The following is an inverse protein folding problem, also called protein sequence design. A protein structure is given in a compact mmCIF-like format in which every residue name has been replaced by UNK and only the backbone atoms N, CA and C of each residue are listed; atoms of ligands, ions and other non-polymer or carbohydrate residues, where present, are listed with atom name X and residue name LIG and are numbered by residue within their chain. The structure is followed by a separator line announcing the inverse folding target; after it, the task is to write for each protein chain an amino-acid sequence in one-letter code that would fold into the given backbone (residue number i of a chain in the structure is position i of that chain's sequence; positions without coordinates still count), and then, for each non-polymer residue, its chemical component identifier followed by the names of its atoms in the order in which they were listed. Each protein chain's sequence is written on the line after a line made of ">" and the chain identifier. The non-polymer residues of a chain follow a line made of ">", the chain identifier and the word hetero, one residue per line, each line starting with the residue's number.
data_IF_629534559083
#
_entry.id   IF_629534559083
#
_cell.length_a   1.000
_cell.length_b   1.000
_cell.length_c   1.000
_cell.angle_alpha   90.00
_cell.angle_beta   90.00
_cell.angle_gamma   90.00
#
_symmetry.space_group_name_H-M   'P 1'
#
loop_
_entity.id
_entity.type
_entity.pdbx_description
1 polymer ?
#
# COMPACT_ATOMS: atom_id res chain seq x y z
N UNK A 1 30.91 -6.40 7.85
CA UNK A 1 30.62 -5.66 7.86
C UNK A 1 28.97 -5.82 8.29
N UNK A 2 28.88 -5.24 9.84
CA UNK A 2 27.37 -5.88 10.76
C UNK A 2 25.97 -5.22 10.02
N UNK A 3 25.58 -6.42 9.03
CA UNK A 3 24.22 -5.58 8.73
C UNK A 3 23.42 -4.93 9.44
N UNK A 4 23.50 -5.65 10.79
CA UNK A 4 22.59 -4.58 11.62
C UNK A 4 22.49 -3.00 12.22
N UNK A 5 23.67 -2.40 11.39
CA UNK A 5 24.36 -1.23 11.83
C UNK A 5 23.83 -0.28 10.94
N UNK A 6 23.71 -1.06 9.18
CA UNK A 6 23.70 -0.14 8.08
C UNK A 6 22.05 0.22 7.32
N UNK A 7 21.26 -1.19 7.93
CA UNK A 7 19.62 -1.53 7.76
C UNK A 7 18.49 -0.41 8.02
N UNK A 8 18.67 0.14 9.76
CA UNK A 8 17.71 0.69 10.06
C UNK A 8 16.96 2.12 9.21
N UNK A 9 18.04 2.52 9.61
CA UNK A 9 17.82 4.29 8.95
C UNK A 9 17.62 4.63 7.53
N UNK A 10 18.73 4.24 6.55
CA UNK A 10 18.21 4.14 5.10
C UNK A 10 17.20 3.64 4.67
N UNK A 11 17.39 2.33 5.43
CA UNK A 11 15.92 1.43 4.56
C UNK A 11 14.46 2.09 4.98
N UNK A 12 14.34 2.82 5.54
CA UNK A 12 13.09 3.84 6.14
C UNK A 12 13.11 5.13 4.85
N UNK A 13 14.36 5.38 4.41
CA UNK A 13 14.30 6.66 3.49
C UNK A 13 13.55 5.90 2.06
N UNK A 14 13.99 4.43 1.80
CA UNK A 14 13.73 3.75 0.55
C UNK A 14 12.01 3.19 0.46
N UNK A 15 11.08 3.29 1.84
CA UNK A 15 10.02 3.36 1.43
C UNK A 15 9.28 4.77 1.79
N UNK A 16 9.39 5.48 2.75
CA UNK A 16 8.63 6.58 3.04
C UNK A 16 8.89 7.75 1.74
N UNK A 17 10.43 7.78 1.38
CA UNK A 17 10.81 8.83 0.48
C UNK A 17 10.15 8.73 -0.91
N UNK A 18 9.69 7.25 -1.86
CA UNK A 18 8.67 7.10 -2.85
C UNK A 18 7.58 7.55 -2.51
N UNK A 19 6.76 6.27 -1.80
CA UNK A 19 5.77 6.98 -0.96
C UNK A 19 4.71 8.14 -0.67
N UNK A 20 5.65 9.18 -0.57
CA UNK A 20 6.22 10.81 -0.40
C UNK A 20 6.05 11.78 -2.24
N UNK A 21 6.41 11.13 -2.52
CA UNK A 21 6.79 11.32 -4.03
C UNK A 21 5.48 10.75 -5.11
N UNK A 22 4.80 9.81 -4.69
CA UNK A 22 4.00 8.91 -4.78
C UNK A 22 2.50 9.74 -4.26
N UNK A 23 2.63 10.38 -3.71
CA UNK A 23 1.34 11.09 -2.70
C UNK A 23 1.38 12.37 -3.16
N UNK A 24 2.30 13.47 -3.23
CA UNK A 24 2.66 14.77 -3.84
C UNK A 24 1.80 14.25 -5.22
N UNK A 25 2.46 13.45 -6.15
CA UNK A 25 1.61 13.24 -7.83
C UNK A 25 0.43 12.80 -7.71
N UNK A 26 -0.26 12.30 -6.67
CA UNK A 26 -1.90 11.99 -6.41
C UNK A 26 -2.47 13.10 -6.06
N UNK A 27 -2.04 13.72 -5.12
CA UNK A 27 -2.72 14.84 -4.36
C UNK A 27 -2.93 16.39 -5.21
N UNK A 28 -2.04 16.48 -6.18
CA UNK A 28 -1.79 17.25 -7.47
C UNK A 28 -3.48 17.12 -8.04
N UNK A 29 -3.64 18.66 -7.99
CA UNK A 29 -5.21 18.84 -8.59
C UNK A 29 -6.04 18.72 -7.98
N UNK A 30 -6.29 18.41 -6.66
CA UNK A 30 -7.22 17.70 -5.50
C UNK A 30 -7.28 18.72 -4.27
N UNK A 31 -6.39 19.82 -4.27
CA UNK A 31 -5.74 20.62 -3.07
C UNK A 31 -7.31 21.25 -2.15
N UNK A 32 -8.49 21.43 -3.15
CA UNK A 32 -9.84 21.86 -2.59
C UNK A 32 -10.46 20.83 -2.06
N UNK A 33 -9.95 19.48 -2.22
CA UNK A 33 -11.08 18.60 -1.89
C UNK A 33 -10.34 17.93 -0.44
N UNK A 34 -9.43 18.28 -0.05
CA UNK A 34 -8.90 17.50 1.28
C UNK A 34 -8.08 18.76 2.10
N UNK A 35 -7.97 18.19 3.40
CA UNK A 35 -7.63 19.19 4.44
C UNK A 35 -5.89 18.74 4.73
N UNK A 36 -4.75 19.56 4.91
CA UNK A 36 -3.12 19.26 4.96
C UNK A 36 -3.43 17.82 6.23
N UNK A 37 -3.69 18.22 7.52
CA UNK A 37 -3.87 17.57 8.83
C UNK A 37 -4.42 16.62 8.60
N UNK A 38 -5.61 16.28 8.19
CA UNK A 38 -6.14 15.16 7.47
C UNK A 38 -5.38 14.33 6.74
N UNK A 39 -4.45 14.68 5.79
CA UNK A 39 -3.21 14.32 4.87
C UNK A 39 -2.46 13.66 5.69
N UNK A 40 -1.58 14.69 7.01
CA UNK A 40 -0.70 13.75 7.53
C UNK A 40 -1.16 12.93 8.48
N UNK A 41 -2.23 13.19 9.21
CA UNK A 41 -2.91 11.89 9.84
C UNK A 41 -3.33 10.71 9.58
N UNK A 42 -3.11 10.50 8.05
CA UNK A 42 -3.94 9.82 7.62
C UNK A 42 -2.40 8.99 7.10
N UNK A 43 -1.50 9.56 6.86
CA UNK A 43 -0.08 9.03 6.11
C UNK A 43 -0.19 8.41 7.61
N UNK A 44 0.25 8.72 8.80
CA UNK A 44 0.75 8.43 10.22
C UNK A 44 0.53 7.33 10.49
N UNK A 45 -1.39 7.33 10.67
CA UNK A 45 -2.13 6.29 10.40
C UNK A 45 -1.65 4.87 9.90
N UNK A 46 -1.99 4.77 8.57
CA UNK A 46 -0.93 4.08 7.52
C UNK A 46 0.68 3.45 8.17
N UNK A 47 1.10 4.39 8.33
CA UNK A 47 2.45 3.88 8.88
C UNK A 47 2.55 3.09 10.00
N UNK A 48 1.87 3.52 11.17
CA UNK A 48 1.16 2.75 12.44
C UNK A 48 0.71 1.30 11.71
N UNK A 49 -0.43 1.64 11.15
CA UNK A 49 -1.40 0.15 10.70
C UNK A 49 -0.51 -0.75 9.95
N UNK A 50 0.19 -0.62 9.18
CA UNK A 50 1.32 -1.08 8.06
C UNK A 50 2.64 -2.06 9.33
N UNK A 51 3.08 -1.12 10.37
CA UNK A 51 3.71 -1.98 11.31
C UNK A 51 3.03 -2.61 12.22
N UNK A 52 1.68 -2.49 12.57
CA UNK A 52 1.08 -4.00 13.58
C UNK A 52 0.44 -4.79 12.28
N UNK A 53 0.89 -4.44 11.26
CA UNK A 53 0.23 -5.65 10.07
C UNK A 53 1.78 -6.83 10.12
N UNK A 54 2.97 -5.93 9.80
CA UNK A 54 4.18 -6.88 10.19
C UNK A 54 4.14 -8.09 11.31
N UNK A 55 3.51 -7.53 12.47
CA UNK A 55 3.60 -7.93 13.68
C UNK A 55 2.30 -8.97 13.95
N UNK A 56 1.18 -8.86 12.83
CA UNK A 56 0.32 -9.76 12.71
C UNK A 56 0.55 -10.80 11.92
N UNK A 57 1.56 -10.84 10.67
CA UNK A 57 1.87 -11.60 9.92
C UNK A 57 2.75 -12.27 10.38
N UNK A 58 3.88 -11.96 11.26
CA UNK A 58 4.71 -12.47 12.02
C UNK A 58 4.02 -14.17 12.63
N UNK A 59 3.00 -13.16 13.65
CA UNK A 59 2.46 -14.16 14.04
C UNK A 59 1.59 -15.18 13.69
N UNK A 60 1.09 -14.93 11.94
CA UNK A 60 0.08 -15.76 11.09
C UNK A 60 1.10 -16.89 10.79
N UNK A 61 2.68 -16.73 10.61
CA UNK A 61 3.24 -17.38 9.97
C UNK A 61 3.28 -18.82 10.30
N UNK A 62 2.81 -19.32 11.60
CA UNK A 62 3.06 -19.97 12.53
C UNK A 62 1.90 -21.39 11.99
N UNK A 63 0.94 -20.49 11.34
CA UNK A 63 -0.64 -21.35 10.82
C UNK A 63 -0.54 -21.75 9.36
N UNK A 64 0.77 -21.45 9.31
CA UNK A 64 1.27 -21.91 7.44
C UNK A 64 0.34 -21.29 6.46
N UNK A 65 1.06 -21.89 5.53
CA UNK A 65 0.81 -20.48 3.93
C UNK A 65 -0.91 -20.19 4.12
N UNK A 66 -1.60 -21.15 4.04
CA UNK A 66 -2.62 -20.94 3.67
C UNK A 66 -3.39 -19.66 4.38
N UNK A 67 -2.96 -19.67 5.35
CA UNK A 67 -3.39 -18.51 6.71
C UNK A 67 -3.29 -17.55 6.37
N UNK A 68 -1.85 -17.24 5.62
CA UNK A 68 -1.07 -16.46 4.96
C UNK A 68 -1.90 -15.88 4.25
N UNK A 69 -2.63 -16.23 3.02
CA UNK A 69 -3.18 -16.01 1.85
C UNK A 69 -4.81 -15.62 2.39
N UNK A 70 -5.53 -15.77 3.18
CA UNK A 70 -6.32 -15.54 3.78
C UNK A 70 -6.32 -14.25 4.99
N UNK A 71 -5.40 -14.73 5.82
CA UNK A 71 -5.70 -13.92 7.34
C UNK A 71 -4.96 -12.33 6.99
N UNK A 72 -3.92 -12.26 6.24
CA UNK A 72 -3.47 -11.25 5.97
C UNK A 72 -3.86 -10.12 5.11
N UNK A 73 -4.57 -10.32 3.78
CA UNK A 73 -5.79 -9.44 3.31
C UNK A 73 -6.70 -9.23 3.78
N UNK A 74 -6.93 -10.33 4.73
CA UNK A 74 -8.70 -9.51 5.69
C UNK A 74 -8.12 -8.87 6.68
N UNK A 75 -6.99 -9.03 7.65
CA UNK A 75 -6.77 -8.16 8.72
C UNK A 75 -6.22 -6.73 7.73
N UNK A 76 -5.49 -6.67 7.29
CA UNK A 76 -4.93 -5.12 6.57
C UNK A 76 -5.96 -4.58 5.83
N UNK A 77 -7.03 -4.77 5.37
CA UNK A 77 -8.29 -4.57 4.78
C UNK A 77 -9.23 -4.43 5.55
N UNK A 78 -9.17 -4.46 6.81
CA UNK A 78 -9.98 -4.81 7.79
C UNK A 78 -9.57 -3.37 8.88
N UNK A 79 -8.20 -3.14 8.70
CA UNK A 79 -7.65 -2.06 9.62
C UNK A 79 -7.79 -0.90 8.74
N UNK A 80 -7.41 -0.89 7.37
CA UNK A 80 -7.93 0.64 6.77
C UNK A 80 -9.21 0.88 6.53
N UNK A 81 -9.72 -0.43 6.17
CA UNK A 81 -11.27 -0.39 6.23
C UNK A 81 -11.75 1.01 7.65
N UNK A 82 -11.73 0.59 9.09
CA UNK A 82 -12.12 0.85 10.23
C UNK A 82 -11.16 2.52 10.19
N UNK A 83 -10.10 2.68 10.01
CA UNK A 83 -9.77 3.61 10.07
C UNK A 83 -10.39 4.98 9.14
N UNK A 84 -10.29 3.82 7.94
CA UNK A 84 -10.98 5.15 6.68
C UNK A 84 -13.05 5.56 6.72
N UNK A 85 -13.32 4.45 7.69
CA UNK A 85 -14.64 5.00 8.36
C UNK A 85 -15.03 5.67 9.55
N UNK A 86 -13.44 5.84 10.01
CA UNK A 86 -14.10 6.66 11.59
C UNK A 86 -13.82 8.16 11.13
N UNK A 87 -14.19 9.15 12.16
CA UNK A 87 -14.05 10.33 11.76
C UNK A 87 -12.96 11.25 11.18
N UNK A 88 -11.74 10.19 10.34
CA UNK A 88 -10.92 10.74 9.49
C UNK A 88 -11.57 10.94 8.33
N UNK A 89 -12.04 10.08 7.47
CA UNK A 89 -12.86 10.44 5.99
C UNK A 89 -13.92 10.02 6.00
N UNK A 90 -14.83 9.46 6.74
CA UNK A 90 -16.34 9.17 7.10
C UNK A 90 -17.27 10.62 7.07
N UNK A 91 -18.75 10.65 5.62
CA UNK A 91 -19.19 11.51 5.52
C UNK A 91 -18.26 12.98 5.17
N UNK A 92 -16.83 12.72 4.21
CA UNK A 92 -16.42 13.27 3.71
C UNK A 92 -16.17 13.12 2.07
N UNK A 93 -16.18 14.48 1.56
CA UNK A 93 -15.48 14.15 -0.18
C UNK A 93 -14.55 13.69 -0.70
N UNK A 94 -13.43 13.88 0.53
CA UNK A 94 -12.24 13.39 0.37
C UNK A 94 -11.87 12.10 0.68
N UNK A 95 -12.47 11.25 1.49
CA UNK A 95 -12.37 9.77 1.80
C UNK A 95 -11.43 9.33 0.63
N UNK A 96 -11.46 9.07 -0.10
CA UNK A 96 -10.55 8.66 -1.24
C UNK A 96 -9.43 8.71 -1.49
N UNK A 97 -8.98 10.28 -0.96
CA UNK A 97 -7.71 10.69 -1.65
C UNK A 97 -6.59 10.29 0.34
N UNK A 98 -7.73 10.46 1.06
CA UNK A 98 -7.17 10.14 2.73
C UNK A 98 -6.85 8.67 2.73
N UNK A 99 -7.89 8.09 1.73
CA UNK A 99 -7.36 6.49 1.67
C UNK A 99 -6.34 6.32 0.42
N UNK A 100 -6.13 7.21 -0.53
CA UNK A 100 -4.58 6.91 -0.87
C UNK A 100 -3.55 7.42 0.08
N UNK A 101 -3.81 8.30 0.67
CA UNK A 101 -2.58 8.55 1.59
C UNK A 101 -2.37 7.32 2.49
N UNK A 102 -3.33 7.20 3.16
CA UNK A 102 -2.88 5.91 4.17
C UNK A 102 -2.97 4.63 3.80
N UNK A 103 -3.02 4.50 2.68
CA UNK A 103 -2.24 3.22 1.79
C UNK A 103 -1.12 3.37 1.79
N UNK A 104 -0.71 4.49 0.55
CA UNK A 104 0.84 4.76 0.88
C UNK A 104 2.09 4.50 2.04
N UNK A 105 1.20 5.09 2.90
CA UNK A 105 1.84 5.28 4.32
C UNK A 105 1.83 3.85 5.28
N UNK A 106 0.79 2.86 4.68
CA UNK A 106 0.49 1.71 5.25
C UNK A 106 2.05 0.32 4.40
N UNK A 107 2.02 0.96 3.36
CA UNK A 107 3.09 0.52 2.38
C UNK A 107 4.25 0.74 2.20
N UNK A 108 4.56 1.91 3.24
CA UNK A 108 5.78 2.04 3.35
C UNK A 108 7.06 2.10 4.17
N UNK A 109 6.02 1.25 5.17
CA UNK A 109 6.75 0.69 6.13
C UNK A 109 6.94 -0.66 6.05
N UNK A 110 6.38 -0.99 5.02
CA UNK A 110 6.72 -2.94 4.81
C UNK A 110 8.05 -2.85 3.75
N UNK A 111 8.14 -1.46 3.48
CA UNK A 111 9.77 -1.66 2.77
C UNK A 111 10.66 -2.24 3.29
N UNK A 112 11.15 -0.82 4.79
CA UNK A 112 12.08 -1.83 5.69
C UNK A 112 12.45 -2.97 5.90
N UNK A 113 11.32 -3.65 6.30
CA UNK A 113 10.62 -4.65 6.50
C UNK A 113 11.55 -6.09 5.44
N UNK A 114 10.70 -5.65 4.17
CA UNK A 114 11.04 -6.96 3.02
C UNK A 114 12.55 -7.18 2.86
N UNK A 115 13.40 -5.04 2.97
CA UNK A 115 14.85 -5.53 3.03
C UNK A 115 15.64 -6.22 3.93
N UNK A 116 15.29 -5.98 5.03
CA UNK A 116 15.64 -6.52 6.48
C UNK A 116 15.59 -8.12 6.41
N UNK A 117 14.22 -8.57 5.82
CA UNK A 117 13.85 -10.08 5.98
C UNK A 117 15.39 -11.04 4.61
N UNK A 118 15.25 -9.72 3.08
CA UNK A 118 15.94 -10.16 2.57
C UNK A 118 17.36 -10.38 2.93
N UNK A 119 17.92 -9.38 3.49
CA UNK A 119 19.66 -9.54 3.84
C UNK A 119 19.70 -10.18 5.26
N UNK A 120 18.57 -10.93 6.04
CA UNK A 120 19.16 -11.84 6.78
C UNK A 120 19.21 -12.98 5.87
N UNK A 121 18.73 -13.78 4.82
CA UNK A 121 18.38 -14.51 4.17
C UNK A 121 19.74 -14.87 3.38
N UNK A 122 20.27 -13.78 3.32
CA UNK A 122 21.80 -13.92 1.95
C UNK A 122 22.46 -13.66 2.42
N UNK A 123 23.59 -14.10 2.35
CA UNK A 123 24.90 -14.01 3.57
C UNK A 123 26.22 -13.30 2.52
N UNK A 124 25.73 -12.33 1.28
CA UNK A 124 26.17 -11.66 1.08
C UNK A 124 25.15 -10.85 0.00
N UNK A 125 24.90 -9.80 0.15
CA UNK A 125 24.23 -8.33 -0.51
C UNK A 125 24.41 -8.50 -2.25
N UNK A 126 24.06 -9.45 -2.94
CA UNK A 126 24.26 -9.41 -4.04
C UNK A 126 23.73 -7.93 -4.78
N UNK A 127 23.85 -7.05 -5.33
CA UNK A 127 23.59 -5.51 -5.14
C UNK A 127 21.98 -6.06 -6.27
N UNK A 128 22.19 -6.79 -7.32
CA UNK A 128 20.99 -7.44 -8.02
C UNK A 128 19.87 -7.60 -7.58
N UNK A 129 19.77 -9.05 -5.90
CA UNK A 129 18.82 -8.95 -5.63
C UNK A 129 18.04 -8.14 -4.82
N UNK A 130 19.09 -7.15 -4.30
CA UNK A 130 18.83 -5.99 -3.28
C UNK A 130 17.86 -5.01 -4.03
N UNK A 131 18.36 -4.64 -5.49
CA UNK A 131 17.49 -4.06 -6.15
C UNK A 131 16.26 -4.38 -6.64
N UNK A 132 16.22 -5.83 -7.05
CA UNK A 132 14.92 -6.34 -7.44
C UNK A 132 13.95 -6.64 -5.52
N UNK A 133 14.65 -6.39 -4.63
CA UNK A 133 13.65 -6.97 -3.49
C UNK A 133 13.05 -5.80 -3.56
N UNK A 134 13.68 -4.31 -3.40
CA UNK A 134 13.62 -3.13 -3.22
C UNK A 134 12.59 -2.57 -4.08
N UNK A 135 12.63 -3.17 -5.88
CA UNK A 135 11.54 -2.48 -6.79
C UNK A 135 10.13 -3.38 -6.23
N UNK A 136 10.14 -4.60 -5.72
CA UNK A 136 8.82 -5.39 -5.42
C UNK A 136 8.65 -4.73 -3.90
N UNK A 137 8.65 -4.24 -2.96
CA UNK A 137 8.75 -3.26 -2.12
C UNK A 137 8.10 -1.82 -2.66
N UNK A 138 8.31 -1.29 -3.47
CA UNK A 138 7.44 0.21 -4.21
C UNK A 138 5.94 -0.76 -5.00
N UNK A 139 6.37 -1.66 -4.92
CA UNK A 139 5.41 -2.60 -5.66
C UNK A 139 3.94 -2.58 -4.38
N UNK A 140 4.84 -3.02 -3.40
CA UNK A 140 3.44 -3.01 -2.45
C UNK A 140 3.06 -1.46 -1.93
N UNK A 141 3.93 -0.16 -2.00
CA UNK A 141 3.46 1.26 -1.76
C UNK A 141 2.34 1.39 -2.66
N UNK A 142 2.68 0.80 -4.22
CA UNK A 142 1.29 1.00 -5.31
C UNK A 142 0.37 0.00 -4.74
N UNK A 143 0.26 -0.67 -4.53
CA UNK A 143 -0.68 -1.95 -4.08
C UNK A 143 -1.85 -0.93 -3.14
N UNK A 144 -0.82 -0.85 -2.05
CA UNK A 144 -2.04 -0.41 -0.77
C UNK A 144 -2.49 1.11 -0.81
N UNK A 145 -1.72 1.97 -1.56
CA UNK A 145 -2.15 2.88 -1.81
C UNK A 145 -3.50 2.99 -2.97
N UNK A 146 -3.37 2.13 -3.86
CA UNK A 146 -4.60 1.77 -4.61
C UNK A 146 -5.86 0.78 -3.85
N UNK A 147 -5.82 -0.13 -2.60
CA UNK A 147 -6.69 -0.38 -2.42
C UNK A 147 -7.12 0.80 -1.25
N UNK A 148 -6.25 1.37 -0.66
CA UNK A 148 -6.61 2.54 -0.02
C UNK A 148 -7.84 4.09 -1.13
N UNK A 149 -7.54 3.60 -2.29
CA UNK A 149 -8.31 4.39 -2.91
C UNK A 149 -9.79 3.98 -2.91
N UNK A 150 -9.63 2.60 -3.51
CA UNK A 150 -10.82 1.42 -3.02
C UNK A 150 -11.34 1.48 -2.17
N UNK A 151 -11.16 1.24 -1.14
CA UNK A 151 -11.76 1.81 0.45
C UNK A 151 -12.25 2.58 1.00
N UNK A 152 -11.77 3.74 0.48
CA UNK A 152 -11.70 5.32 0.68
C UNK A 152 -12.94 6.08 -0.34
N UNK A 153 -13.45 5.29 -1.46
CA UNK A 153 -14.37 5.56 -2.58
C UNK A 153 -15.47 4.24 -1.91
N UNK A 154 -15.15 3.32 -1.50
CA UNK A 154 -16.57 2.83 -0.51
C UNK A 154 -16.95 3.32 0.28
N UNK A 155 -16.41 3.99 1.49
CA UNK A 155 -16.49 5.15 2.25
C UNK A 155 -17.31 6.38 2.07
N UNK A 156 -16.70 6.64 0.86
CA UNK A 156 -17.43 8.05 0.20
C UNK A 156 -18.95 7.34 -0.36
N UNK A 157 -19.24 6.41 -0.88
CA UNK A 157 -20.60 5.89 -1.62
C UNK A 157 -21.25 5.23 -0.50
N UNK A 158 -21.56 5.06 0.37
CA UNK A 158 -21.61 4.04 1.77
C UNK A 158 -21.79 2.61 0.97
N UNK A 159 -20.93 2.64 0.20
CA UNK A 159 -20.66 0.96 0.31
C UNK A 159 -19.70 0.00 0.66
N UNK A 160 -19.27 0.48 1.99
CA UNK A 160 -17.79 0.06 2.68
C UNK A 160 -17.02 -1.62 2.14
N UNK A 161 -18.30 -1.92 2.42
CA UNK A 161 -18.20 -3.64 2.60
C UNK A 161 -17.81 -4.51 1.07
N UNK A 162 -18.43 -3.62 0.37
CA UNK A 162 -18.32 -3.75 -1.48
C UNK A 162 -16.78 -3.95 -1.61
N UNK A 163 -16.15 -2.49 -1.56
CA UNK A 163 -14.97 -2.05 -1.55
C UNK A 163 -13.89 -2.59 -1.20
N UNK A 164 -14.22 -3.45 0.45
CA UNK A 164 -13.77 -4.02 1.30
C UNK A 164 -13.71 -5.36 0.56
N UNK A 165 -14.77 -5.91 0.32
CA UNK A 165 -14.42 -7.54 -0.60
C UNK A 165 -13.37 -7.39 -1.85
N UNK A 166 -13.26 -6.28 -2.28
CA UNK A 166 -12.48 -5.51 -3.63
C UNK A 166 -11.37 -5.70 -3.23
N UNK A 167 -10.71 -4.82 -2.18
CA UNK A 167 -9.32 -5.34 -2.17
C UNK A 167 -8.64 -6.44 -1.42
N UNK A 168 -9.59 -6.78 -0.83
CA UNK A 168 -9.13 -8.31 -0.45
C UNK A 168 -8.89 -8.73 -1.15
N UNK A 169 -9.56 -9.37 -2.44
CA UNK A 169 -9.72 -10.06 -3.65
C UNK A 169 -8.28 -9.54 -4.35
N UNK A 170 -7.91 -8.25 -4.44
CA UNK A 170 -6.84 -7.32 -4.75
C UNK A 170 -5.84 -8.18 -4.48
N UNK A 171 -5.59 -8.55 -3.36
CA UNK A 171 -4.53 -8.98 -2.53
C UNK A 171 -4.03 -10.43 -2.59
N UNK A 172 -5.61 -11.40 -2.51
CA UNK A 172 -5.06 -12.54 -2.63
C UNK A 172 -3.93 -13.03 -4.04
N UNK A 173 -3.83 -12.64 -5.04
CA UNK A 173 -3.07 -12.66 -5.97
C UNK A 173 -1.25 -12.09 -5.52
N UNK A 174 -1.32 -10.91 -5.19
CA UNK A 174 0.01 -10.78 -4.61
C UNK A 174 0.52 -11.40 -3.68
N UNK A 175 -0.35 -12.02 -2.82
CA UNK A 175 0.55 -12.55 -1.24
C UNK A 175 0.47 -14.30 -1.99
N UNK A 176 -0.48 -14.56 -2.99
CA UNK A 176 0.14 -15.89 -3.58
C UNK A 176 1.68 -15.70 -3.94
N UNK A 177 1.77 -14.53 -5.11
CA UNK A 177 3.11 -14.21 -5.72
C UNK A 177 4.14 -14.30 -5.14
N UNK A 178 3.99 -13.43 -3.82
CA UNK A 178 5.36 -12.82 -3.12
C UNK A 178 5.42 -14.47 -2.12
N UNK A 179 4.37 -15.11 -1.63
CA UNK A 179 4.94 -16.76 -0.85
C UNK A 179 5.52 -17.74 -1.96
N UNK A 180 5.23 -17.58 -3.49
CA UNK A 180 6.11 -18.75 -3.89
C UNK A 180 7.51 -17.70 -4.45
N UNK A 181 7.67 -16.45 -4.68
CA UNK A 181 8.77 -16.05 -5.08
C UNK A 181 9.77 -16.42 -3.19
N UNK A 182 9.35 -16.21 -2.15
CA UNK A 182 10.07 -16.31 -1.02
C UNK A 182 10.30 -17.84 -1.13
N UNK A 183 9.37 -18.96 -1.48
CA UNK A 183 9.50 -20.05 -1.12
C UNK A 183 10.71 -20.67 -2.03
N UNK A 184 10.42 -20.26 -2.91
CA UNK A 184 11.24 -21.27 -4.08
C UNK A 184 12.43 -20.31 -4.54
N UNK A 185 12.81 -18.76 -3.70
CA UNK A 185 13.57 -18.09 -4.39
C UNK A 185 13.67 -17.29 -5.34
N UNK A 186 12.50 -17.97 -6.25
CA UNK A 186 11.87 -16.80 -7.33
C UNK A 186 12.12 -15.10 -7.52
N UNK A 187 12.90 -14.57 -7.09
CA UNK A 187 13.04 -12.48 -6.62
C UNK A 187 12.58 -12.19 -8.23
N UNK A 188 12.95 -12.86 -9.12
CA UNK A 188 12.29 -11.80 -10.41
C UNK A 188 10.80 -11.95 -10.63
N UNK A 189 10.25 -12.81 -9.73
CA UNK A 189 8.49 -12.52 -9.50
C UNK A 189 7.97 -11.26 -8.93
N UNK A 190 8.93 -10.58 -7.99
CA UNK A 190 9.05 -9.24 -7.68
C UNK A 190 8.78 -7.98 -8.62
N UNK A 191 8.38 -8.80 -10.07
CA UNK A 191 8.50 -7.93 -10.79
C UNK A 191 6.93 -7.40 -11.31
N UNK A 192 6.54 -8.99 -11.39
CA UNK A 192 5.19 -9.34 -11.37
C UNK A 192 4.56 -8.30 -10.51
N UNK A 193 4.55 -8.33 -9.26
CA UNK A 193 4.09 -7.80 -7.82
C UNK A 193 4.01 -6.08 -8.82
N UNK A 194 5.20 -5.45 -9.12
CA UNK A 194 5.45 -4.16 -9.56
C UNK A 194 4.34 -4.10 -10.48
N UNK A 195 4.64 -4.50 -11.62
CA UNK A 195 3.70 -4.34 -12.64
C UNK A 195 2.15 -4.45 -12.15
N UNK A 196 1.73 -5.32 -11.59
CA UNK A 196 0.24 -5.80 -11.44
C UNK A 196 0.02 -4.21 -10.52
N UNK A 197 1.08 -3.93 -9.49
CA UNK A 197 0.47 -2.77 -8.74
C UNK A 197 0.50 -1.60 -9.08
N UNK A 198 1.37 -1.29 -10.39
CA UNK A 198 1.33 -0.33 -10.64
C UNK A 198 -0.36 0.01 -11.70
N UNK A 199 -0.40 -0.98 -13.07
CA UNK A 199 -1.94 -1.29 -12.99
C UNK A 199 -2.49 -0.62 -12.15
N UNK A 200 -2.83 -1.53 -11.43
CA UNK A 200 -4.12 -1.40 -9.94
C UNK A 200 -4.02 0.33 -10.02
N UNK A 201 -3.00 0.55 -9.12
CA UNK A 201 -2.50 2.04 -8.84
C UNK A 201 -2.93 3.27 -9.63
N UNK A 202 -2.51 2.65 -11.30
CA UNK A 202 -2.87 3.68 -11.89
C UNK A 202 -4.52 3.80 -12.39
N UNK A 203 -5.10 2.38 -12.25
CA UNK A 203 -6.62 2.48 -12.70
C UNK A 203 -7.51 3.06 -11.49
N UNK A 204 -6.83 3.07 -10.19
CA UNK A 204 -7.48 3.38 -9.11
C UNK A 204 -7.45 4.90 -9.13
N UNK A 205 -6.49 5.68 -9.60
CA UNK A 205 -6.34 6.90 -9.43
C UNK A 205 -6.88 7.45 -10.95
N UNK A 206 -6.74 7.09 -11.62
CA UNK A 206 -7.28 7.63 -12.98
C UNK A 206 -9.06 7.26 -13.00
N UNK A 207 -9.26 5.95 -12.78
CA UNK A 207 -10.60 5.71 -12.22
C UNK A 207 -11.66 6.17 -11.40
N UNK A 208 -11.33 6.05 -10.42
CA UNK A 208 -11.84 5.55 -8.99
C UNK A 208 -11.68 7.07 -8.06
N UNK A 209 -10.47 7.66 -8.32
CA UNK A 209 -10.24 8.88 -7.68
C UNK A 209 -10.89 9.89 -7.88
N UNK A 210 -10.98 10.14 -9.42
CA UNK A 210 -11.14 11.27 -10.42
C UNK A 210 -12.48 11.03 -9.66
N UNK A 211 -13.55 10.29 -9.59
CA UNK A 211 -14.68 10.41 -8.66
C UNK A 211 -14.90 11.36 -7.65
N UNK A 212 -14.23 11.35 -6.96
CA UNK A 212 -13.71 12.65 -6.06
C UNK A 212 -14.60 14.06 -6.41
N UNK A 213 -13.73 14.10 -7.60
CA UNK A 213 -14.32 15.66 -8.27
C UNK A 213 -15.80 15.66 -8.72
N UNK A 214 -16.55 17.09 -8.85
CA UNK A 214 -17.27 17.34 -9.45
C UNK A 214 -17.69 16.97 -11.26
N UNK A 215 -18.91 16.32 -11.43
CA UNK A 215 -18.65 15.80 -12.82
C UNK A 215 -18.63 16.99 -14.37
N UNK A 216 -18.88 18.20 -13.40
CA UNK A 216 -17.71 18.61 -14.32
C UNK A 216 -16.88 19.27 -14.43
N UNK A 217 -15.48 18.83 -13.64
CA UNK A 217 -14.27 19.31 -13.82
C UNK A 217 -13.77 17.31 -14.23
N UNK A 218 -14.60 16.61 -13.72
CA UNK A 218 -13.81 14.92 -14.60
C UNK A 218 -13.67 15.17 -15.73
N UNK A 219 -14.36 16.14 -16.66
CA UNK A 219 -14.72 16.03 -17.99
C UNK A 219 -13.43 16.86 -18.72
N UNK A 220 -13.21 17.78 -17.95
CA UNK A 220 -11.53 18.58 -18.21
C UNK A 220 -10.55 17.55 -18.33
N UNK A 221 -10.08 16.75 -16.90
CA UNK A 221 -9.18 16.18 -17.09
C UNK A 221 -9.05 14.45 -17.73
N UNK A 222 -10.42 14.20 -17.93
CA UNK A 222 -10.06 13.23 -19.34
C UNK A 222 -9.87 13.43 -20.74
N UNK A 223 -9.50 15.31 -21.40
CA UNK A 223 -9.33 15.14 -22.43
C UNK A 223 -7.80 15.50 -22.02
N UNK A 224 -7.32 15.60 -21.10
CA UNK A 224 -5.85 16.27 -20.93
C UNK A 224 -4.88 14.76 -21.05
#
# INVERSE_FOLDING_TARGET
>A
MDISNVLPASSLFLGIVPALIILYFTLKGYEEYFKDKKIFLSFVAGLLAGFFSIIFESFVRNFGVISLIILIPFFEQIVKTSILNSRLARGTEGAPIYGATLGLGFGSILTPFSIAIYASKWSGLEIVGLSIVTLGAIGFIFFHGATGIYIGYGVKSDRVWRYFIYAVLFQIPLMVVSLVSDEYNLEFLQVLIVVYSIILYWYAAKKVLIMTLPKSKRRKIVKE
#
